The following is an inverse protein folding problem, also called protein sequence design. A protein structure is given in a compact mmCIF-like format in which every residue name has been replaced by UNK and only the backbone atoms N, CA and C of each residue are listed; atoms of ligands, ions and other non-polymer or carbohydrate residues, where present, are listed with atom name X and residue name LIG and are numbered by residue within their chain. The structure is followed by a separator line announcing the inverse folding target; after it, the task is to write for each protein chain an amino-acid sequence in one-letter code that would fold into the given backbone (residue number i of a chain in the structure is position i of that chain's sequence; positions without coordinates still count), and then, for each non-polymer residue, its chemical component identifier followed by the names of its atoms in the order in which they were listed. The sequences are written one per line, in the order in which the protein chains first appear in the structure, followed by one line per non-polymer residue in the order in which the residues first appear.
data_IF_241202045070
#
_entry.id   IF_241202045070
#
_cell.length_a   1.000
_cell.length_b   1.000
_cell.length_c   1.000
_cell.angle_alpha   90.00
_cell.angle_beta   90.00
_cell.angle_gamma   90.00
#
_symmetry.space_group_name_H-M   'P 1'
#
loop_
_entity.id
_entity.type
_entity.pdbx_description
1 polymer ?
#
# COMPACT_ATOMS: atom_id res chain seq x y z
N UNK A 1 -8.07 9.76 -5.39
CA UNK A 1 -7.71 11.30 -5.19
C UNK A 1 -8.60 12.52 -5.38
N UNK A 2 -10.00 12.35 -6.17
CA UNK A 2 -10.79 13.27 -6.64
C UNK A 2 -11.53 13.03 -5.34
N UNK A 3 -12.23 14.20 -5.34
CA UNK A 3 -13.09 14.91 -4.35
C UNK A 3 -14.59 14.90 -4.89
N UNK A 4 -15.76 14.46 -3.49
CA UNK A 4 -17.00 14.13 -4.18
C UNK A 4 -17.90 15.01 -5.06
N UNK A 5 -17.43 16.10 -4.85
CA UNK A 5 -17.47 16.92 -5.78
C UNK A 5 -17.69 17.34 -6.70
N UNK A 6 -16.85 16.32 -7.48
CA UNK A 6 -16.19 16.35 -8.52
C UNK A 6 -16.32 15.24 -9.23
N UNK A 7 -16.94 14.28 -8.69
CA UNK A 7 -17.73 12.80 -9.10
C UNK A 7 -18.45 13.02 -10.43
N UNK A 8 -19.34 13.83 -9.95
CA UNK A 8 -20.67 14.10 -10.84
C UNK A 8 -19.98 14.79 -12.40
N UNK A 9 -18.76 15.16 -12.37
CA UNK A 9 -18.31 15.86 -13.66
C UNK A 9 -17.58 14.52 -14.14
N UNK A 10 -16.77 13.55 -13.41
CA UNK A 10 -15.93 12.63 -14.16
C UNK A 10 -17.04 11.32 -14.39
N UNK A 11 -18.13 11.40 -14.24
CA UNK A 11 -19.16 10.10 -14.39
C UNK A 11 -19.96 10.86 -15.68
N UNK A 12 -20.31 12.17 -15.76
CA UNK A 12 -20.61 12.76 -17.00
C UNK A 12 -19.29 12.40 -18.14
N UNK A 13 -17.81 12.50 -17.80
CA UNK A 13 -17.21 12.47 -18.87
C UNK A 13 -16.92 11.47 -19.53
N UNK A 14 -17.10 10.30 -18.92
CA UNK A 14 -17.30 8.59 -18.99
C UNK A 14 -18.56 8.33 -19.53
N UNK A 15 -19.38 8.75 -19.34
CA UNK A 15 -20.85 8.98 -20.27
C UNK A 15 -20.77 9.46 -21.58
N UNK A 16 -20.25 10.02 -21.81
CA UNK A 16 -19.76 11.16 -23.21
C UNK A 16 -18.83 9.83 -24.08
N UNK A 17 -17.55 9.55 -22.93
CA UNK A 17 -16.88 8.57 -23.61
C UNK A 17 -17.04 7.17 -24.31
N UNK A 18 -18.27 6.78 -23.62
CA UNK A 18 -19.38 5.50 -23.78
C UNK A 18 -19.91 5.81 -25.25
N UNK A 19 -20.66 6.97 -25.32
CA UNK A 19 -21.96 7.83 -25.73
C UNK A 19 -21.16 7.94 -27.13
N UNK A 20 -19.88 8.31 -27.60
CA UNK A 20 -18.55 7.93 -28.34
C UNK A 20 -18.92 6.66 -29.10
N UNK A 21 -19.14 6.21 -28.97
CA UNK A 21 -19.04 4.55 -29.23
C UNK A 21 -17.88 3.50 -28.67
N UNK A 22 -17.94 3.89 -27.43
CA UNK A 22 -16.85 3.01 -26.67
C UNK A 22 -17.25 2.13 -25.68
N UNK A 23 -16.58 0.91 -25.45
CA UNK A 23 -16.86 0.48 -23.82
C UNK A 23 -15.73 0.75 -22.75
N UNK A 24 -16.51 1.40 -21.64
CA UNK A 24 -15.43 2.43 -20.52
C UNK A 24 -15.74 1.03 -19.87
N UNK A 25 -14.36 -0.06 -19.06
CA UNK A 25 -14.16 -0.56 -17.99
C UNK A 25 -13.23 0.41 -16.97
N UNK A 26 -13.73 -0.03 -15.73
CA UNK A 26 -13.40 0.70 -14.64
C UNK A 26 -13.64 -0.30 -13.67
N UNK A 27 -12.37 0.08 -12.87
CA UNK A 27 -12.18 -0.87 -11.24
C UNK A 27 -12.36 0.40 -10.47
N UNK A 28 -13.62 0.37 -9.41
CA UNK A 28 -13.99 1.40 -8.76
C UNK A 28 -14.42 1.10 -7.22
N UNK A 29 -14.02 1.40 -6.35
CA UNK A 29 -14.75 1.66 -5.12
C UNK A 29 -15.62 2.70 -4.55
N UNK A 30 -15.94 3.83 -5.15
CA UNK A 30 -16.80 4.82 -5.07
C UNK A 30 -18.46 4.52 -5.18
N UNK A 31 -19.07 4.79 -4.14
CA UNK A 31 -20.34 4.67 -4.74
C UNK A 31 -21.26 5.48 -5.82
N UNK A 32 -20.79 6.31 -5.55
CA UNK A 32 -21.81 7.38 -6.68
C UNK A 32 -21.19 6.74 -7.93
N UNK A 33 -20.21 6.43 -8.23
CA UNK A 33 -19.55 5.22 -9.49
C UNK A 33 -20.54 4.58 -9.52
N UNK A 34 -20.68 3.75 -8.69
CA UNK A 34 -21.46 2.16 -9.11
C UNK A 34 -22.88 2.38 -9.30
N UNK A 35 -23.38 3.31 -8.54
CA UNK A 35 -24.89 3.95 -8.96
C UNK A 35 -24.93 4.57 -9.88
N UNK A 36 -23.81 5.06 -11.05
CA UNK A 36 -23.67 5.33 -12.59
C UNK A 36 -23.87 4.45 -13.24
N UNK A 37 -22.98 3.64 -12.79
CA UNK A 37 -22.79 2.31 -14.12
C UNK A 37 -23.94 1.48 -14.47
N UNK A 38 -24.06 1.62 -15.81
CA UNK A 38 -25.18 0.63 -17.04
C UNK A 38 -24.68 -1.01 -16.55
N UNK A 39 -23.99 -1.31 -16.27
CA UNK A 39 -23.24 -2.66 -16.01
C UNK A 39 -22.08 -2.80 -14.82
N UNK A 40 -22.39 -3.34 -13.67
CA UNK A 40 -21.62 -3.60 -12.55
C UNK A 40 -21.64 -5.20 -12.42
N UNK A 41 -19.89 -5.35 -12.23
CA UNK A 41 -19.36 -6.77 -11.65
C UNK A 41 -19.29 -7.21 -10.78
N UNK A 42 -19.64 -7.40 -9.86
CA UNK A 42 -19.36 -7.77 -8.40
C UNK A 42 -17.73 -9.08 -8.16
N UNK A 43 -16.72 -8.68 -7.70
CA UNK A 43 -15.97 -9.68 -7.93
C UNK A 43 -15.02 -10.16 -6.32
N UNK A 44 -15.31 -11.54 -6.13
CA UNK A 44 -15.17 -11.72 -4.35
C UNK A 44 -15.00 -13.38 -4.43
N UNK A 45 -15.81 -13.90 -3.29
CA UNK A 45 -16.16 -12.87 -2.07
C UNK A 45 -14.98 -12.96 -1.33
N UNK A 46 -14.08 -12.88 -1.48
CA UNK A 46 -12.78 -12.54 -0.52
C UNK A 46 -11.50 -11.89 -1.30
N UNK A 47 -10.42 -11.59 -0.71
CA UNK A 47 -9.17 -10.99 -1.57
C UNK A 47 -8.55 -12.78 -1.77
N UNK A 48 -7.03 -12.39 -2.73
CA UNK A 48 -6.01 -13.48 -2.79
C UNK A 48 -7.12 -14.60 -3.53
N UNK A 49 -6.67 -15.98 -2.35
CA UNK A 49 -7.04 -17.07 -2.57
C UNK A 49 -8.65 -17.15 -2.73
N UNK A 50 -9.36 -16.34 -1.52
CA UNK A 50 -10.64 -16.59 -1.34
C UNK A 50 -11.63 -16.02 -2.05
N UNK A 51 -10.82 -15.43 -3.81
CA UNK A 51 -11.44 -14.64 -4.32
C UNK A 51 -11.65 -14.90 -5.81
N UNK A 52 -11.64 -14.17 -6.77
CA UNK A 52 -11.45 -14.65 -8.54
C UNK A 52 -12.55 -15.40 -8.52
N UNK A 53 -14.07 -14.96 -8.06
CA UNK A 53 -15.37 -15.30 -8.92
C UNK A 53 -15.89 -13.97 -8.95
N UNK A 54 -16.41 -14.78 -9.72
CA UNK A 54 -17.82 -13.46 -10.39
C UNK A 54 -19.20 -13.65 -9.13
N UNK A 55 -19.46 -13.14 -8.67
CA UNK A 55 -20.16 -12.63 -7.28
C UNK A 55 -21.80 -12.42 -7.80
N UNK A 56 -21.66 -11.35 -8.39
CA UNK A 56 -22.85 -11.11 -9.15
C UNK A 56 -22.21 -9.95 -10.50
N UNK A 57 -23.07 -10.06 -11.39
CA UNK A 57 -22.85 -9.31 -12.55
C UNK A 57 -24.35 -8.67 -13.32
N UNK A 58 -24.45 -7.49 -14.00
CA UNK A 58 -25.67 -7.07 -13.86
C UNK A 58 -25.81 -5.19 -13.98
N UNK A 59 -27.27 -4.95 -13.67
CA UNK A 59 -27.67 -4.03 -12.99
C UNK A 59 -27.70 -3.85 -11.84
N UNK A 60 -27.10 -2.47 -11.45
CA UNK A 60 -27.20 -2.20 -9.84
C UNK A 60 -27.85 -2.66 -8.97
N UNK A 61 -29.58 -2.96 -9.22
CA UNK A 61 -30.32 -3.63 -8.85
C UNK A 61 -30.18 -5.21 -8.73
N UNK A 62 -29.68 -5.67 -9.48
CA UNK A 62 -29.33 -7.14 -9.63
C UNK A 62 -28.24 -7.44 -8.69
N UNK A 63 -27.38 -6.96 -8.60
CA UNK A 63 -25.81 -7.04 -7.84
C UNK A 63 -26.65 -6.07 -6.26
N UNK A 64 -27.26 -5.65 -6.11
CA UNK A 64 -27.80 -5.07 -4.90
C UNK A 64 -28.95 -6.66 -4.66
N UNK A 65 -29.61 -7.15 -5.57
CA UNK A 65 -30.38 -8.12 -4.74
C UNK A 65 -29.54 -9.74 -4.44
N UNK A 66 -28.47 -9.73 -4.98
CA UNK A 66 -27.21 -11.00 -4.66
C UNK A 66 -27.23 -10.85 -2.88
N UNK A 67 -27.62 -11.75 -1.84
CA UNK A 67 -27.30 -11.89 -0.98
C UNK A 67 -25.83 -11.88 -0.59
N UNK A 68 -25.17 -12.88 -1.76
CA UNK A 68 -24.00 -13.10 -1.22
C UNK A 68 -22.94 -11.81 -1.78
N UNK A 69 -23.13 -10.65 -2.67
CA UNK A 69 -22.60 -9.62 -2.81
C UNK A 69 -22.20 -8.64 -1.37
N UNK A 70 -20.78 -8.89 -1.26
CA UNK A 70 -20.98 -7.79 -0.05
C UNK A 70 -20.86 -6.17 -0.51
N UNK A 71 -20.39 -5.89 -1.68
CA UNK A 71 -20.75 -4.65 -2.44
C UNK A 71 -22.25 -4.57 -2.58
N UNK A 72 -23.13 -4.98 -3.19
CA UNK A 72 -24.66 -4.85 -2.43
C UNK A 72 -25.02 -5.18 -0.83
N UNK A 73 -24.48 -5.60 -0.47
CA UNK A 73 -24.95 -5.98 1.03
C UNK A 73 -24.47 -4.37 1.38
N UNK A 74 -23.06 -3.43 1.07
CA UNK A 74 -23.22 -2.11 1.31
C UNK A 74 -24.24 -1.06 0.96
N UNK A 75 -23.85 -1.50 -0.41
CA UNK A 75 -24.98 -0.12 -1.24
C UNK A 75 -26.33 -0.47 -0.87
N UNK A 76 -27.10 -1.61 0.17
CA UNK A 76 -28.59 -1.47 0.63
C UNK A 76 -28.27 -1.40 2.09
N UNK A 77 -27.14 -0.73 2.80
CA UNK A 77 -27.15 -0.62 4.19
C UNK A 77 -27.08 -1.07 5.02
N UNK A 78 -26.80 -2.65 4.70
CA UNK A 78 -26.85 -3.65 5.81
C UNK A 78 -25.71 -3.99 6.45
N UNK A 79 -24.80 -3.39 5.61
CA UNK A 79 -23.33 -3.40 5.96
C UNK A 79 -23.35 -1.74 6.17
N UNK A 80 -22.65 -1.16 7.23
CA UNK A 80 -22.40 0.30 7.27
C UNK A 80 -20.81 0.37 7.79
N UNK A 81 -19.90 1.26 7.95
CA UNK A 81 -19.19 1.94 8.49
C UNK A 81 -19.79 2.81 9.87
N UNK A 82 -19.60 2.09 10.89
CA UNK A 82 -19.86 2.08 12.33
C UNK A 82 -19.29 3.81 12.41
N UNK A 83 -20.27 5.07 12.59
CA UNK A 83 -19.95 6.09 13.33
C UNK A 83 -19.49 6.08 14.79
N UNK A 84 -18.37 6.27 15.14
CA UNK A 84 -17.75 6.31 16.76
C UNK A 84 -19.10 7.15 17.80
N UNK A 85 -19.58 6.49 18.80
CA UNK A 85 -20.01 7.24 19.50
C UNK A 85 -19.61 8.55 20.28
N UNK A 86 -18.81 8.29 20.45
CA UNK A 86 -18.00 9.67 20.91
C UNK A 86 -16.31 9.69 20.33
N UNK A 87 -16.40 11.46 20.15
CA UNK A 87 -15.01 11.51 19.62
C UNK A 87 -14.29 12.13 20.85
N UNK A 88 -12.76 11.36 20.25
CA UNK A 88 -11.92 11.41 21.62
C UNK A 88 -11.57 13.45 22.13
N UNK A 89 -11.04 13.82 23.24
CA UNK A 89 -11.64 14.72 23.40
C UNK A 89 -9.91 15.92 23.12
N UNK A 90 -8.77 14.74 22.79
CA UNK A 90 -7.22 15.14 22.64
C UNK A 90 -6.75 15.12 23.82
N UNK A 91 -5.68 15.31 23.92
CA UNK A 91 -4.44 15.45 24.95
C UNK A 91 -4.30 17.06 25.76
N UNK A 92 -5.28 17.88 25.03
CA UNK A 92 -5.22 19.66 25.30
C UNK A 92 -3.78 19.97 24.08
N UNK A 93 -2.68 19.36 23.71
CA UNK A 93 -1.74 19.72 22.97
C UNK A 93 -2.18 20.42 21.65
N UNK A 94 -1.53 21.27 21.11
CA UNK A 94 -1.78 21.58 19.69
C UNK A 94 -0.73 21.61 18.92
N UNK A 95 -0.23 21.47 17.81
CA UNK A 95 0.83 22.02 16.72
C UNK A 95 0.03 22.75 15.81
N UNK A 96 1.12 24.10 15.89
CA UNK A 96 0.27 25.10 14.97
C UNK A 96 1.29 25.31 14.43
N UNK A 97 1.33 25.57 12.27
CA UNK A 97 2.00 26.20 11.50
C UNK A 97 1.74 27.27 11.53
N UNK A 98 2.20 28.08 11.18
CA UNK A 98 2.34 29.64 11.05
C UNK A 98 2.65 30.58 10.06
N UNK A 99 1.79 30.85 9.00
CA UNK A 99 1.99 32.05 7.48
C UNK A 99 2.32 30.57 6.60
N UNK A 100 1.95 29.64 6.70
CA UNK A 100 2.08 29.02 5.15
C UNK A 100 1.58 29.29 4.54
N UNK A 101 2.49 29.19 3.45
CA UNK A 101 2.23 30.60 2.02
C UNK A 101 3.05 29.70 0.64
N UNK A 102 2.86 28.50 0.74
CA UNK A 102 3.70 27.56 -0.26
C UNK A 102 2.39 27.43 -1.49
N UNK A 103 2.78 27.46 -2.73
CA UNK A 103 2.44 27.58 -3.60
C UNK A 103 0.94 28.01 -3.34
N UNK A 104 0.02 27.58 -4.15
CA UNK A 104 -1.64 28.29 -4.03
C UNK A 104 -2.06 28.69 -2.39
N UNK A 105 -1.01 28.55 -0.96
CA UNK A 105 -1.43 28.82 0.36
C UNK A 105 -1.36 29.96 0.66
N UNK A 106 -2.24 30.83 1.29
CA UNK A 106 -2.88 32.47 1.17
C UNK A 106 -2.33 32.72 2.31
N UNK A 107 -1.12 32.64 3.03
CA UNK A 107 -0.20 32.60 4.49
C UNK A 107 -1.23 32.36 5.70
N UNK A 108 -2.02 30.75 5.87
CA UNK A 108 -2.86 30.55 6.43
C UNK A 108 -2.24 30.17 7.93
N UNK A 109 -2.79 30.45 8.88
CA UNK A 109 -2.37 29.50 10.71
C UNK A 109 -2.99 28.67 10.71
N UNK A 110 -2.95 27.33 10.79
CA UNK A 110 -3.62 25.99 10.74
C UNK A 110 -3.22 25.30 12.34
N UNK A 111 -4.09 25.14 12.64
CA UNK A 111 -4.23 24.43 14.38
C UNK A 111 -4.19 23.08 14.17
N UNK A 112 -3.29 21.96 14.95
CA UNK A 112 -3.70 20.82 14.38
C UNK A 112 -3.60 20.00 16.06
N UNK A 113 -5.25 20.11 16.54
CA UNK A 113 -4.98 19.26 17.66
C UNK A 113 -4.13 17.65 17.84
N UNK A 114 -3.55 17.29 19.10
CA UNK A 114 -2.99 16.55 18.95
C UNK A 114 -3.76 15.13 20.14
N UNK A 115 -3.76 14.08 19.69
CA UNK A 115 -4.31 13.08 20.58
C UNK A 115 -5.56 12.74 20.02
N UNK A 116 -5.81 13.49 18.67
CA UNK A 116 -7.19 13.17 17.93
C UNK A 116 -6.44 12.36 16.32
N UNK A 117 -8.01 11.78 15.96
CA UNK A 117 -7.90 11.53 14.44
C UNK A 117 -8.41 12.60 13.48
N UNK A 118 -7.11 13.42 13.21
CA UNK A 118 -7.65 14.17 12.29
C UNK A 118 -7.55 14.04 10.80
N UNK A 119 -8.65 14.65 10.21
CA UNK A 119 -9.30 14.42 8.91
C UNK A 119 -8.48 15.85 7.73
N UNK A 120 -7.95 16.42 7.35
CA UNK A 120 -7.91 17.78 6.29
C UNK A 120 -7.82 16.67 5.14
N UNK A 121 -9.57 17.73 4.62
CA UNK A 121 -10.26 17.55 3.89
C UNK A 121 -10.08 18.78 2.72
N UNK A 122 -11.10 18.66 1.49
CA UNK A 122 -11.31 19.75 0.50
C UNK A 122 -10.80 19.14 -0.49
N UNK A 123 -11.51 19.90 -1.96
CA UNK A 123 -11.67 19.79 -3.29
C UNK A 123 -10.19 19.35 -3.76
N UNK A 124 -9.65 18.82 -5.06
CA UNK A 124 -8.28 18.68 -5.35
C UNK A 124 -7.86 19.96 -5.90
N UNK A 125 -6.57 20.23 -5.66
CA UNK A 125 -6.04 21.30 -5.84
C UNK A 125 -6.14 22.16 -4.99
N UNK A 126 -6.61 22.05 -3.69
CA UNK A 126 -7.14 23.24 -2.74
C UNK A 126 -5.43 23.45 -1.57
N UNK A 127 -4.59 22.69 -2.21
CA UNK A 127 -3.25 22.83 -1.16
C UNK A 127 -3.22 21.86 0.17
N UNK A 128 -4.02 20.99 0.19
CA UNK A 128 -4.02 19.84 1.19
C UNK A 128 -2.32 18.96 1.41
N UNK A 129 -1.95 18.20 0.17
CA UNK A 129 -0.49 17.53 0.31
C UNK A 129 0.66 19.21 0.46
N UNK A 130 0.31 20.38 -0.07
CA UNK A 130 1.18 21.63 0.13
C UNK A 130 1.04 21.75 1.76
N UNK A 131 -0.03 22.31 2.41
CA UNK A 131 -0.12 22.02 3.79
C UNK A 131 0.47 20.80 4.48
N UNK A 132 0.68 19.56 4.32
CA UNK A 132 0.92 18.48 4.82
C UNK A 132 1.94 17.77 5.11
N UNK A 133 2.22 17.54 3.75
CA UNK A 133 3.54 17.16 2.69
C UNK A 133 4.55 17.85 2.50
N UNK A 134 4.33 19.22 2.28
CA UNK A 134 5.81 20.00 1.91
C UNK A 134 5.61 20.78 3.03
N UNK A 135 5.09 21.21 3.74
CA UNK A 135 5.11 22.24 4.89
C UNK A 135 5.48 21.56 6.44
N UNK A 136 4.04 20.90 6.64
CA UNK A 136 4.27 19.67 8.30
C UNK A 136 5.61 19.00 8.48
N UNK A 137 4.68 18.05 7.23
CA UNK A 137 5.70 16.91 7.10
C UNK A 137 7.82 17.41 6.86
N UNK A 138 7.82 17.93 5.78
CA UNK A 138 9.40 18.45 5.82
C UNK A 138 10.16 19.06 7.23
N UNK A 139 8.89 20.62 7.47
CA UNK A 139 9.67 20.98 8.52
C UNK A 139 9.45 20.17 9.55
N UNK A 140 8.69 19.54 10.22
CA UNK A 140 8.74 18.47 11.20
C UNK A 140 10.39 17.36 11.12
N UNK A 141 10.31 16.44 9.78
CA UNK A 141 11.59 15.98 9.82
C UNK A 141 12.53 16.28 9.80
N UNK A 142 12.89 18.24 9.23
CA UNK A 142 13.81 18.44 9.29
C UNK A 142 14.46 18.69 10.51
N UNK A 143 13.48 19.20 11.52
CA UNK A 143 14.01 19.60 13.02
C UNK A 143 14.13 18.50 14.35
N UNK A 144 13.56 17.36 13.60
CA UNK A 144 13.19 16.15 14.76
C UNK A 144 14.52 14.95 14.14
N UNK A 145 14.75 15.24 12.66
CA UNK A 145 15.47 14.28 12.22
C UNK A 145 16.90 14.37 11.33
N UNK A 146 16.78 15.93 10.89
CA UNK A 146 17.81 16.71 10.49
C UNK A 146 17.81 16.56 8.69
N UNK A 147 16.58 16.03 8.52
CA UNK A 147 16.13 15.78 7.03
C UNK A 147 16.72 17.14 6.29
N UNK A 148 17.28 16.38 5.17
CA UNK A 148 18.06 17.49 3.97
C UNK A 148 16.84 18.29 3.44
N UNK A 149 15.89 18.00 3.03
CA UNK A 149 14.28 18.11 1.87
C UNK A 149 14.05 19.51 2.31
N UNK A 150 14.10 20.58 1.94
CA UNK A 150 13.82 22.07 1.69
C UNK A 150 12.19 21.59 2.15
N UNK A 151 11.92 22.53 3.19
CA UNK A 151 10.24 22.37 3.27
C UNK A 151 9.86 23.67 2.93
N UNK A 152 8.65 23.89 2.16
CA UNK A 152 7.57 24.94 1.93
C UNK A 152 8.04 26.09 2.67
N UNK A 153 7.55 27.04 2.26
CA UNK A 153 7.17 28.55 2.99
C UNK A 153 6.06 28.60 4.37
N UNK A 154 6.59 28.73 5.07
CA UNK A 154 5.54 29.33 6.39
C UNK A 154 6.75 29.55 7.42
N UNK A 155 6.09 30.58 8.24
CA UNK A 155 6.82 31.18 9.15
C UNK A 155 7.81 30.10 10.35
N UNK A 156 6.86 29.56 10.42
CA UNK A 156 6.93 28.56 11.94
C UNK A 156 6.24 27.46 11.96
N UNK A 157 6.60 26.22 12.60
CA UNK A 157 5.66 25.69 13.38
C UNK A 157 5.85 25.34 14.38
N UNK A 158 4.53 25.29 15.79
CA UNK A 158 4.68 25.84 17.04
C UNK A 158 4.24 24.58 18.00
N UNK A 159 4.96 23.94 18.89
CA UNK A 159 4.31 22.92 19.80
C UNK A 159 5.28 21.54 18.90
N UNK A 160 6.10 21.52 18.17
CA UNK A 160 7.02 20.58 17.92
C UNK A 160 7.13 19.53 19.05
N UNK A 161 7.80 20.29 19.89
CA UNK A 161 8.28 19.90 21.37
C UNK A 161 7.04 18.77 22.26
N UNK A 162 6.13 18.69 21.21
CA UNK A 162 4.81 17.84 22.13
C UNK A 162 5.32 16.46 21.39
N UNK A 163 5.96 16.21 20.54
CA UNK A 163 6.19 14.77 19.72
C UNK A 163 7.69 15.10 19.04
N UNK A 164 8.13 13.23 19.79
CA UNK A 164 9.42 12.80 19.80
C UNK A 164 9.42 12.13 17.79
N UNK A 165 8.57 12.19 17.44
CA UNK A 165 8.53 11.60 15.96
C UNK A 165 7.29 12.03 14.98
N UNK A 166 7.94 11.51 13.71
CA UNK A 166 6.72 12.01 12.69
C UNK A 166 7.08 11.04 11.78
N UNK A 167 6.26 10.61 11.07
CA UNK A 167 6.21 9.11 10.45
C UNK A 167 5.05 9.59 9.33
N UNK A 168 5.60 9.45 7.52
CA UNK A 168 4.33 9.74 6.81
C UNK A 168 4.49 8.69 6.02
N UNK A 169 3.18 7.94 6.02
CA UNK A 169 2.98 6.91 5.86
C UNK A 169 2.15 7.37 4.13
N UNK A 170 2.60 6.89 2.82
CA UNK A 170 2.84 7.22 1.11
C UNK A 170 2.35 6.00 0.28
N UNK A 171 1.89 6.31 -0.70
CA UNK A 171 1.70 5.43 -1.62
C UNK A 171 2.98 5.31 -2.54
N UNK A 172 4.09 5.42 -2.07
CA UNK A 172 5.22 5.24 -2.58
C UNK A 172 5.56 4.11 -2.66
N UNK A 173 5.67 3.14 -3.66
CA UNK A 173 6.34 1.98 -3.69
C UNK A 173 7.13 1.66 -2.62
N UNK A 174 6.84 0.21 -1.91
CA UNK A 174 7.69 -0.20 -0.45
C UNK A 174 9.17 -0.53 -1.03
N UNK A 175 9.14 -0.72 -2.88
CA UNK A 175 11.10 -0.37 -3.18
C UNK A 175 10.71 -0.57 -4.88
N UNK A 176 12.04 -0.60 -5.19
CA UNK A 176 11.35 -0.23 -7.05
C UNK A 176 12.12 -1.54 -7.76
N UNK A 177 12.72 -2.83 -6.35
CA UNK A 177 13.33 -3.59 -6.98
C UNK A 177 12.88 -4.74 -6.12
N UNK A 178 12.92 -6.22 -7.05
CA UNK A 178 12.10 -7.23 -6.81
C UNK A 178 12.79 -8.30 -5.50
N UNK A 179 13.45 -7.34 -4.86
CA UNK A 179 13.98 -7.81 -3.62
C UNK A 179 13.54 -7.07 -2.07
N UNK A 180 12.62 -5.69 -2.60
CA UNK A 180 11.84 -5.68 -1.31
C UNK A 180 10.07 -6.21 -1.90
N UNK A 181 9.91 -6.66 -1.10
CA UNK A 181 8.66 -7.71 -0.59
C UNK A 181 7.54 -6.98 0.97
N UNK A 182 7.18 -7.87 0.97
CA UNK A 182 6.20 -7.51 2.66
C UNK A 182 7.18 -8.12 3.82
N UNK A 183 7.82 -9.09 3.21
CA UNK A 183 8.80 -9.78 4.85
C UNK A 183 9.86 -8.80 5.05
N UNK A 184 10.47 -8.17 4.08
CA UNK A 184 11.93 -7.44 4.42
C UNK A 184 11.03 -6.20 4.10
N UNK A 185 10.08 -5.21 4.34
CA UNK A 185 9.48 -4.63 4.37
C UNK A 185 8.95 -3.92 5.86
N UNK A 186 8.73 -5.39 6.80
CA UNK A 186 8.23 -5.33 8.07
C UNK A 186 9.24 -5.69 8.66
N UNK A 187 10.45 -6.17 8.12
CA UNK A 187 11.76 -6.83 9.07
C UNK A 187 11.51 -8.49 9.47
N UNK A 188 10.57 -8.83 9.59
CA UNK A 188 10.10 -10.17 9.27
C UNK A 188 10.82 -11.14 8.89
N UNK A 189 11.64 -10.79 7.87
CA UNK A 189 12.49 -12.00 6.95
C UNK A 189 13.66 -11.97 8.01
N UNK A 190 14.08 -11.68 8.75
CA UNK A 190 15.49 -11.14 9.43
C UNK A 190 14.76 -12.57 10.44
N UNK A 191 13.76 -12.82 11.24
CA UNK A 191 13.94 -14.16 12.60
C UNK A 191 13.26 -15.13 12.02
N UNK A 192 12.98 -15.18 10.57
CA UNK A 192 12.86 -16.21 9.56
C UNK A 192 14.13 -16.56 8.81
N UNK A 193 15.24 -16.25 8.79
CA UNK A 193 16.31 -16.27 8.59
C UNK A 193 17.08 -17.16 9.60
N UNK A 194 16.79 -16.11 10.93
CA UNK A 194 17.46 -17.00 11.87
C UNK A 194 16.77 -18.45 12.38
N UNK A 195 15.44 -18.38 12.26
CA UNK A 195 15.21 -19.79 12.39
C UNK A 195 15.62 -20.76 11.91
N UNK A 196 15.52 -20.57 10.30
CA UNK A 196 16.43 -21.63 9.26
C UNK A 196 17.72 -22.35 10.03
N UNK A 197 18.30 -21.08 10.39
CA UNK A 197 19.95 -21.20 10.37
C UNK A 197 19.72 -22.17 12.13
N UNK A 198 18.92 -22.15 12.57
CA UNK A 198 18.76 -22.71 13.80
C UNK A 198 18.62 -24.38 14.02
N UNK A 199 18.11 -24.55 13.13
CA UNK A 199 17.44 -25.96 12.83
C UNK A 199 19.00 -26.78 12.63
N UNK A 200 18.39 -28.11 12.94
CA UNK A 200 19.79 -29.25 13.07
C UNK A 200 20.55 -29.75 11.74
N UNK A 201 19.69 -29.37 11.08
CA UNK A 201 20.70 -30.17 9.76
C UNK A 201 21.67 -28.43 8.89
N UNK A 202 20.69 -27.14 9.32
CA UNK A 202 21.52 -25.90 8.92
C UNK A 202 22.91 -25.86 9.53
N UNK A 203 22.48 -26.05 11.16
CA UNK A 203 23.84 -26.37 12.29
C UNK A 203 24.75 -27.65 11.57
N UNK A 204 24.60 -28.37 11.06
CA UNK A 204 25.73 -30.05 11.05
C UNK A 204 26.24 -29.17 9.82
N UNK A 205 25.77 -28.35 8.64
CA UNK A 205 26.36 -27.89 7.57
C UNK A 205 26.68 -26.51 7.80
N UNK A 206 26.61 -25.91 8.65
CA UNK A 206 27.37 -24.58 9.21
C UNK A 206 26.88 -23.89 8.46
N UNK A 207 25.58 -23.56 8.37
CA UNK A 207 24.98 -22.75 7.40
C UNK A 207 24.41 -21.49 8.78
N UNK A 208 25.11 -20.22 8.60
CA UNK A 208 24.77 -18.87 8.99
C UNK A 208 23.19 -18.03 8.54
N UNK A 209 22.26 -17.21 8.87
CA UNK A 209 21.07 -16.60 8.73
C UNK A 209 21.62 -16.11 6.87
N UNK A 210 22.98 -15.62 6.86
CA UNK A 210 23.20 -15.64 5.90
C UNK A 210 23.03 -16.09 4.66
N UNK A 211 23.39 -17.35 4.74
CA UNK A 211 23.04 -18.62 3.69
C UNK A 211 21.56 -18.74 3.02
N UNK A 212 20.70 -18.43 4.08
CA UNK A 212 19.51 -17.92 4.17
C UNK A 212 18.77 -16.45 3.50
N UNK A 213 19.52 -15.67 3.15
CA UNK A 213 19.79 -14.45 2.51
C UNK A 213 19.61 -14.56 1.09
N UNK A 214 18.29 -14.04 0.29
CA UNK A 214 18.59 -14.05 -1.10
C UNK A 214 19.20 -12.41 -1.77
N UNK A 215 19.57 -11.68 -0.68
CA UNK A 215 20.38 -10.47 -0.65
C UNK A 215 21.55 -10.33 -0.84
N UNK A 216 22.26 -12.12 -0.50
CA UNK A 216 23.71 -12.13 -0.35
C UNK A 216 24.39 -13.25 -1.14
N UNK A 217 25.46 -13.20 -1.73
CA UNK A 217 26.10 -14.34 -1.73
C UNK A 217 26.09 -15.71 -0.69
N UNK A 218 25.94 -16.50 -0.90
CA UNK A 218 25.90 -17.66 -0.39
C UNK A 218 25.38 -18.77 -0.48
N UNK A 219 23.91 -18.68 -0.70
CA UNK A 219 22.43 -19.60 -0.45
C UNK A 219 21.63 -18.86 -1.74
N UNK A 220 21.75 -18.07 -2.20
CA UNK A 220 20.69 -17.35 -3.70
C UNK A 220 20.92 -18.00 -5.00
N UNK A 221 20.53 -17.73 -5.29
CA UNK A 221 20.35 -18.16 -7.45
C UNK A 221 21.77 -16.70 -7.41
N UNK A 222 22.85 -17.48 -7.76
CA UNK A 222 23.78 -16.55 -9.05
C UNK A 222 22.74 -16.36 -9.96
N UNK A 223 22.17 -17.68 -10.91
CA UNK A 223 21.97 -16.63 -12.11
C UNK A 223 20.88 -15.27 -12.34
N UNK A 224 19.96 -15.49 -11.55
CA UNK A 224 19.34 -14.41 -10.83
C UNK A 224 19.82 -13.73 -9.81
N UNK A 225 20.72 -13.39 -9.66
CA UNK A 225 21.57 -12.88 -8.20
C UNK A 225 20.34 -12.67 -6.82
N UNK A 226 19.13 -13.88 -6.76
CA UNK A 226 18.60 -13.67 -5.70
C UNK A 226 17.30 -13.58 -5.81
N UNK A 227 16.68 -12.48 -6.75
CA UNK A 227 15.76 -12.29 -7.48
C UNK A 227 14.26 -13.05 -7.97
N UNK A 228 14.92 -13.63 -8.48
CA UNK A 228 13.62 -15.01 -8.71
C UNK A 228 13.30 -14.73 -10.35
N UNK A 229 14.11 -13.51 -10.84
CA UNK A 229 13.21 -13.31 -12.25
C UNK A 229 14.71 -12.46 -12.83
N UNK A 230 14.47 -12.74 -14.18
CA UNK A 230 15.23 -11.24 -15.44
C UNK A 230 14.70 -10.62 -15.76
N UNK A 231 14.56 -9.37 -15.75
CA UNK A 231 14.09 -8.82 -16.73
C UNK A 231 14.81 -8.55 -18.10
N UNK A 232 14.04 -8.63 -19.21
CA UNK A 232 14.19 -8.85 -20.85
C UNK A 232 13.33 -7.15 -20.97
N UNK A 233 15.06 -6.30 -21.73
CA UNK A 233 14.66 -4.64 -21.98
C UNK A 233 13.52 -5.25 -23.65
N UNK A 234 13.03 -4.23 -23.96
CA UNK A 234 11.58 -3.93 -24.64
C UNK A 234 12.30 -2.65 -25.34
N UNK A 235 12.67 -2.45 -26.80
CA UNK A 235 12.71 -1.27 -27.06
C UNK A 235 11.68 -0.78 -27.47
N UNK A 236 10.42 -1.32 -27.36
CA UNK A 236 9.46 0.25 -27.96
C UNK A 236 7.91 -0.36 -26.58
N UNK A 237 8.43 -1.53 -25.76
CA UNK A 237 7.14 -1.85 -25.03
C UNK A 237 7.93 -1.55 -23.64
N UNK A 238 6.88 -1.73 -22.42
CA UNK A 238 7.40 -1.84 -21.15
C UNK A 238 8.14 -3.19 -20.84
N UNK A 239 9.52 -2.90 -20.05
CA UNK A 239 10.41 -3.92 -19.77
C UNK A 239 9.28 -5.38 -19.01
N UNK A 240 9.44 -6.35 -19.89
CA UNK A 240 9.25 -7.93 -19.15
C UNK A 240 9.75 -8.63 -18.08
N UNK A 241 9.51 -9.11 -16.89
CA UNK A 241 10.08 -9.47 -16.20
C UNK A 241 9.50 -11.30 -16.85
N UNK A 242 10.82 -12.05 -16.30
CA UNK A 242 10.56 -13.22 -16.88
C UNK A 242 11.01 -14.35 -15.61
N UNK A 243 10.45 -15.54 -15.12
CA UNK A 243 11.03 -15.99 -14.25
C UNK A 243 12.01 -16.81 -14.72
N UNK A 244 13.40 -16.81 -13.80
CA UNK A 244 14.68 -17.53 -13.42
C UNK A 244 14.52 -18.72 -14.13
N UNK A 245 14.91 -19.04 -15.42
CA UNK A 245 15.19 -20.85 -15.24
C UNK A 245 15.81 -21.73 -14.91
N UNK A 246 16.66 -21.38 -13.83
CA UNK A 246 17.92 -21.57 -13.21
C UNK A 246 16.76 -22.42 -11.74
N UNK A 247 16.57 -21.27 -11.40
CA UNK A 247 15.82 -21.75 -9.78
C UNK A 247 14.40 -21.44 -10.06
N UNK A 248 13.76 -21.36 -10.91
CA UNK A 248 12.48 -21.05 -11.56
C UNK A 248 11.38 -20.21 -10.79
N UNK A 249 12.10 -19.24 -10.14
CA UNK A 249 11.33 -18.22 -9.40
C UNK A 249 11.44 -18.40 -7.87
N UNK A 250 12.14 -19.60 -7.63
CA UNK A 250 12.92 -20.28 -6.46
C UNK A 250 13.38 -18.77 -5.22
N UNK A 251 14.53 -18.02 -5.96
CA UNK A 251 15.54 -17.50 -5.54
C UNK A 251 16.94 -17.85 -4.83
N UNK A 252 16.83 -18.90 -4.58
CA UNK A 252 17.69 -19.84 -3.74
C UNK A 252 18.36 -20.93 -4.90
N UNK A 253 19.78 -21.29 -4.45
CA UNK A 253 20.22 -22.48 -5.06
C UNK A 253 19.63 -23.80 -4.07
N UNK A 254 20.10 -24.98 -4.91
CA UNK A 254 19.50 -26.29 -4.45
C UNK A 254 20.01 -26.50 -2.83
N UNK A 255 21.31 -26.21 -2.69
CA UNK A 255 21.83 -26.39 -1.32
C UNK A 255 21.42 -25.54 -0.09
N UNK A 256 20.64 -24.42 -0.35
CA UNK A 256 19.90 -23.83 0.90
C UNK A 256 18.48 -24.22 0.80
N UNK A 257 18.20 -24.69 -0.21
CA UNK A 257 16.37 -25.57 -0.30
C UNK A 257 16.14 -26.73 0.13
N UNK A 258 17.38 -27.60 0.72
CA UNK A 258 17.34 -29.08 1.01
C UNK A 258 16.81 -28.69 2.71
N UNK A 259 17.23 -27.54 3.35
CA UNK A 259 17.22 -27.12 4.73
C UNK A 259 15.75 -26.71 4.61
N UNK A 260 14.99 -27.61 5.56
CA UNK A 260 13.41 -27.70 6.28
C UNK A 260 13.09 -27.39 7.29
N UNK A 261 12.21 -26.58 7.65
CA UNK A 261 11.54 -26.04 8.72
C UNK A 261 10.18 -26.54 8.62
N UNK A 262 9.20 -27.26 9.56
CA UNK A 262 8.49 -27.84 9.60
C UNK A 262 7.99 -28.22 7.93
N UNK A 263 9.19 -29.08 7.68
CA UNK A 263 8.76 -29.94 5.90
C UNK A 263 8.42 -28.92 5.56
N UNK A 264 8.72 -27.21 5.24
CA UNK A 264 9.07 -26.39 4.04
C UNK A 264 10.14 -25.88 4.30
N UNK A 265 11.03 -25.12 3.19
CA UNK A 265 11.98 -24.74 3.00
C UNK A 265 11.69 -23.20 2.91
N UNK A 266 13.09 -22.58 2.97
CA UNK A 266 12.95 -21.21 2.95
C UNK A 266 11.99 -20.40 1.77
N UNK A 267 12.36 -21.35 0.68
CA UNK A 267 11.37 -20.61 -0.31
C UNK A 267 9.75 -20.81 -0.89
N UNK A 268 9.55 -21.85 0.51
CA UNK A 268 7.66 -22.19 0.28
C UNK A 268 7.13 -21.32 1.20
N UNK A 269 7.72 -21.20 2.35
CA UNK A 269 8.18 -20.33 3.60
C UNK A 269 7.55 -19.28 3.00
N UNK A 270 8.67 -18.82 2.24
CA UNK A 270 8.63 -17.08 1.32
C UNK A 270 7.14 -16.73 0.08
N UNK A 271 6.42 -18.36 -0.08
CA UNK A 271 5.53 -17.87 -0.62
C UNK A 271 3.94 -18.33 -0.30
N UNK A 272 4.02 -18.71 0.93
CA UNK A 272 3.21 -18.67 2.17
C UNK A 272 2.24 -17.58 2.00
N UNK A 273 0.70 -17.27 2.22
CA UNK A 273 -0.23 -16.62 2.29
C UNK A 273 0.70 -15.63 3.73
N UNK A 274 0.15 -14.49 3.97
CA UNK A 274 -0.04 -14.21 5.48
C UNK A 274 -0.44 -14.88 6.28
N UNK A 275 -1.80 -15.27 6.44
CA UNK A 275 -2.81 -15.73 6.72
C UNK A 275 -2.34 -17.57 7.33
N UNK A 276 -1.39 -18.18 6.17
CA UNK A 276 -1.05 -19.18 6.68
C UNK A 276 0.29 -19.18 7.37
N UNK A 277 0.77 -18.17 7.20
CA UNK A 277 2.29 -17.98 8.04
C UNK A 277 1.59 -17.12 9.50
N UNK A 278 0.70 -16.64 9.71
CA UNK A 278 0.15 -16.34 11.43
C UNK A 278 0.23 -17.64 11.94
#
# INVERSE_FOLDING_TARGET
GLHPADDARLIRTLDRLRDLGNTVLIVEHDEAMMRAADHLIDMGPGAGEHGGEVVAAGAIEEVMACPRSITGQYLRGERRIPLPAHRREGNGLVLTIKGARENNLKNIDVHIPLGKFVCITGVSGSGKSTLIAEILYKKAAQLLYGAKDRPGQCDGILGLDHIDKVVNIDQSPIGRTPRSNPTTYTGTFTPIRELFASVPEARLRGYSPGRFSFNVRGGRCEACQGEGYIEIEMHFLPDVTVPCEVCKGKRYNREALEVTFRGKNIAEVLDMTAEEAL
#
